data_IF_464143063841
#
_entry.id   IF_464143063841
#
_cell.length_a   1.000
_cell.length_b   1.000
_cell.length_c   1.000
_cell.angle_alpha   90.00
_cell.angle_beta   90.00
_cell.angle_gamma   90.00
#
_symmetry.space_group_name_H-M   'P 1'
#
loop_
_entity.id
_entity.type
_entity.pdbx_description
1 polymer ?
#
# COMPACT_ATOMS: atom_id res chain seq x y z
N UNK A 1 -15.11 20.26 20.70
CA UNK A 1 -15.63 18.88 20.27
C UNK A 1 -16.54 18.27 21.66
N UNK A 2 -17.53 17.83 22.10
CA UNK A 2 -17.31 17.08 23.15
C UNK A 2 -17.32 15.54 22.85
N UNK A 3 -16.22 14.93 22.70
CA UNK A 3 -15.99 13.56 21.95
C UNK A 3 -16.78 12.56 23.17
N UNK A 4 -17.57 12.90 23.91
CA UNK A 4 -18.16 11.78 24.97
C UNK A 4 -19.90 11.37 24.28
N UNK A 5 -20.22 12.71 23.13
CA UNK A 5 -21.64 12.76 22.66
C UNK A 5 -21.67 12.26 21.28
N UNK A 6 -22.54 11.02 21.34
CA UNK A 6 -22.39 10.64 19.83
C UNK A 6 -23.34 11.66 18.93
N UNK A 7 -24.16 12.32 19.37
CA UNK A 7 -24.83 13.14 18.24
C UNK A 7 -23.57 14.11 17.75
N UNK A 8 -23.03 14.83 18.67
CA UNK A 8 -21.45 15.33 17.87
C UNK A 8 -20.54 15.27 17.13
N UNK A 9 -20.34 13.70 17.54
CA UNK A 9 -19.44 13.29 16.71
C UNK A 9 -19.88 12.67 15.27
N UNK A 10 -21.23 12.06 15.17
CA UNK A 10 -22.17 11.73 14.07
C UNK A 10 -22.00 13.33 13.25
N UNK A 11 -22.60 14.58 13.76
CA UNK A 11 -22.56 15.62 12.90
C UNK A 11 -21.39 15.93 12.85
N UNK A 12 -20.22 15.72 13.29
CA UNK A 12 -19.13 16.43 12.54
C UNK A 12 -18.14 14.97 11.42
N UNK A 13 -18.54 14.01 11.80
CA UNK A 13 -18.49 13.19 10.70
C UNK A 13 -19.13 13.27 9.24
N UNK A 14 -20.46 13.25 9.82
CA UNK A 14 -21.41 13.65 8.65
C UNK A 14 -21.15 15.16 7.43
N UNK A 15 -20.75 15.75 8.21
CA UNK A 15 -20.03 17.18 8.13
C UNK A 15 -18.76 17.29 7.13
N UNK A 16 -17.46 16.12 7.85
CA UNK A 16 -16.63 16.11 7.25
C UNK A 16 -16.47 15.02 5.49
N UNK A 17 -17.48 14.37 5.90
CA UNK A 17 -17.60 13.68 4.47
C UNK A 17 -18.43 15.01 3.60
N UNK A 18 -19.66 15.30 4.47
CA UNK A 18 -20.21 16.55 2.90
C UNK A 18 -19.12 17.21 2.08
N UNK A 19 -17.94 17.99 3.21
CA UNK A 19 -16.75 18.70 2.33
C UNK A 19 -15.94 17.83 1.47
N UNK A 20 -15.69 16.35 2.23
CA UNK A 20 -15.00 15.60 1.46
C UNK A 20 -15.46 14.96 0.32
N UNK A 21 -16.99 14.76 0.16
CA UNK A 21 -17.76 14.08 -1.62
C UNK A 21 -17.67 15.37 -2.04
N UNK A 22 -18.17 17.33 -1.54
CA UNK A 22 -17.75 18.44 -2.35
C UNK A 22 -16.67 18.28 -3.13
N UNK A 23 -15.80 18.18 -2.35
CA UNK A 23 -13.87 18.30 -3.05
C UNK A 23 -13.67 17.07 -3.93
N UNK A 24 -14.11 15.64 -3.35
CA UNK A 24 -13.95 14.92 -4.59
C UNK A 24 -14.82 15.08 -5.99
N UNK A 25 -15.28 15.06 -5.73
CA UNK A 25 -16.60 15.36 -7.02
C UNK A 25 -16.17 16.68 -7.90
N UNK A 26 -15.51 17.54 -7.22
CA UNK A 26 -15.42 18.94 -7.92
C UNK A 26 -13.89 18.58 -8.16
N UNK A 27 -13.15 17.97 -8.08
CA UNK A 27 -11.30 18.02 -8.45
C UNK A 27 -10.86 16.74 -9.45
N UNK A 28 -10.32 17.13 -10.02
CA UNK A 28 -9.48 16.46 -11.15
C UNK A 28 -8.70 15.62 -10.51
N UNK A 29 -8.57 14.06 -11.12
CA UNK A 29 -8.08 12.90 -10.72
C UNK A 29 -6.15 13.88 -10.49
N UNK A 30 -6.01 13.92 -11.62
CA UNK A 30 -4.66 14.92 -11.61
C UNK A 30 -4.33 15.88 -10.27
N UNK A 31 -4.90 16.59 -10.30
CA UNK A 31 -5.06 18.23 -9.23
C UNK A 31 -4.78 16.83 -8.01
N UNK A 32 -5.57 16.44 -7.58
CA UNK A 32 -5.62 15.37 -6.21
C UNK A 32 -4.71 14.71 -6.14
N UNK A 33 -3.97 13.97 -7.23
CA UNK A 33 -2.33 13.70 -7.10
C UNK A 33 -1.25 14.76 -6.73
N UNK A 34 -1.57 15.91 -7.55
CA UNK A 34 -0.96 16.78 -7.38
C UNK A 34 -0.90 17.70 -6.35
N UNK A 35 -1.87 17.02 -5.54
CA UNK A 35 -1.77 17.88 -4.09
C UNK A 35 -1.19 16.83 -2.59
N UNK A 36 -1.80 15.53 -3.09
CA UNK A 36 -0.78 14.40 -2.37
C UNK A 36 0.75 14.05 -2.14
N UNK A 37 1.17 14.18 -3.94
CA UNK A 37 2.12 13.39 -4.33
C UNK A 37 3.73 14.14 -3.65
N UNK A 38 3.13 15.42 -2.59
CA UNK A 38 4.50 16.64 -2.45
C UNK A 38 5.56 16.21 -1.52
N UNK A 39 6.34 15.95 -1.91
CA UNK A 39 7.51 15.93 -0.85
C UNK A 39 7.55 16.72 0.17
N UNK A 40 7.09 16.65 1.43
CA UNK A 40 7.33 17.59 2.62
C UNK A 40 8.88 17.30 3.22
N UNK A 41 8.91 18.61 3.62
CA UNK A 41 10.11 18.83 4.78
C UNK A 41 10.33 18.22 5.40
N UNK A 42 11.44 16.97 5.57
CA UNK A 42 11.24 16.09 6.57
C UNK A 42 12.11 17.05 8.07
N UNK A 43 12.03 16.80 9.43
CA UNK A 43 12.45 17.53 10.17
C UNK A 43 11.88 16.37 11.29
N UNK A 44 12.69 16.53 12.37
CA UNK A 44 12.73 16.34 13.83
C UNK A 44 13.51 15.00 13.92
N UNK A 45 12.98 13.87 14.81
CA UNK A 45 13.54 12.26 15.38
C UNK A 45 13.11 11.34 14.16
N UNK A 46 13.31 11.40 13.17
CA UNK A 46 13.23 10.62 11.81
C UNK A 46 14.48 10.54 11.27
N UNK A 47 14.81 9.36 11.21
CA UNK A 47 15.75 9.22 9.67
C UNK A 47 15.21 8.42 8.58
N UNK A 48 15.09 9.15 7.53
CA UNK A 48 14.94 8.90 6.38
C UNK A 48 16.22 8.62 5.08
N UNK A 49 16.31 7.56 4.86
CA UNK A 49 16.74 6.89 3.60
C UNK A 49 16.84 6.35 2.18
N UNK A 50 16.94 7.29 1.44
CA UNK A 50 16.07 7.22 0.00
C UNK A 50 16.92 6.15 -1.16
N UNK A 51 16.41 4.91 -1.31
CA UNK A 51 17.20 4.47 -2.68
C UNK A 51 16.15 4.11 -3.79
N UNK A 52 17.40 3.15 -4.54
CA UNK A 52 16.69 2.70 -6.16
C UNK A 52 17.12 1.22 -6.00
N UNK A 53 16.10 0.53 -6.31
CA UNK A 53 16.62 -1.22 -6.47
C UNK A 53 16.07 -1.25 -8.25
N UNK A 54 17.33 -1.28 -8.79
CA UNK A 54 16.96 -1.72 -10.56
C UNK A 54 16.07 -2.62 -10.81
N UNK A 55 14.90 -2.49 -11.74
CA UNK A 55 14.42 -3.35 -12.22
C UNK A 55 15.19 -5.01 -11.96
N UNK A 56 14.02 -5.95 -11.88
CA UNK A 56 14.94 -7.23 -11.57
C UNK A 56 15.62 -7.92 -12.76
N UNK A 57 16.74 -8.89 -12.72
CA UNK A 57 17.44 -9.11 -14.00
C UNK A 57 17.08 -10.88 -13.34
N UNK A 58 17.28 -11.27 -14.01
CA UNK A 58 16.56 -13.18 -13.99
C UNK A 58 15.74 -13.10 -13.35
N UNK A 59 14.36 -12.63 -13.73
CA UNK A 59 13.32 -12.94 -12.29
C UNK A 59 11.95 -13.55 -12.97
N UNK A 60 11.58 -13.74 -12.15
CA UNK A 60 9.98 -14.45 -12.55
C UNK A 60 8.82 -13.97 -11.72
N UNK A 61 9.47 -13.15 -10.96
CA UNK A 61 8.35 -12.38 -10.02
C UNK A 61 7.10 -12.39 -10.79
N UNK A 62 7.33 -11.18 -11.67
CA UNK A 62 6.15 -10.70 -12.83
C UNK A 62 5.56 -11.69 -13.17
N UNK A 63 6.23 -12.56 -14.23
CA UNK A 63 5.37 -13.75 -14.99
C UNK A 63 4.51 -14.71 -13.82
N UNK A 64 4.99 -14.79 -12.46
CA UNK A 64 4.36 -15.74 -11.96
C UNK A 64 2.86 -15.11 -10.95
N UNK A 65 3.53 -13.43 -10.72
CA UNK A 65 2.19 -12.85 -10.71
C UNK A 65 0.85 -12.91 -11.83
N UNK A 66 1.47 -12.73 -12.90
CA UNK A 66 0.60 -12.39 -14.18
C UNK A 66 -0.11 -13.80 -14.19
N UNK A 67 0.36 -14.95 -14.13
CA UNK A 67 0.06 -16.07 -14.13
C UNK A 67 -0.91 -16.54 -13.22
N UNK A 68 -0.70 -16.02 -11.57
CA UNK A 68 -1.69 -16.28 -10.79
C UNK A 68 -2.81 -15.17 -11.00
N UNK A 69 -2.74 -14.01 -11.79
CA UNK A 69 -3.92 -13.60 -12.07
C UNK A 69 -4.71 -14.09 -13.04
N UNK A 70 -4.37 -14.48 -14.04
CA UNK A 70 -4.92 -15.32 -15.65
C UNK A 70 -5.75 -17.07 -14.88
N UNK A 71 -5.17 -17.59 -14.09
CA UNK A 71 -5.85 -18.60 -13.18
C UNK A 71 -6.91 -18.05 -12.76
N UNK A 72 -6.93 -17.26 -11.96
CA UNK A 72 -8.20 -16.72 -10.85
C UNK A 72 -8.98 -15.67 -11.98
N UNK A 73 -8.97 -15.47 -12.82
CA UNK A 73 -9.36 -14.61 -14.14
C UNK A 73 -10.68 -15.22 -14.94
N UNK A 74 -11.50 -16.11 -13.98
CA UNK A 74 -12.55 -16.75 -14.53
C UNK A 74 -13.42 -16.46 -16.19
N UNK A 75 -13.96 -15.19 -15.82
CA UNK A 75 -14.53 -14.05 -16.74
C UNK A 75 -13.43 -13.98 -18.13
N UNK A 76 -12.30 -14.03 -17.94
CA UNK A 76 -11.59 -13.90 -18.73
C UNK A 76 -10.99 -12.12 -19.34
N UNK A 77 -11.67 -11.50 -18.03
CA UNK A 77 -11.68 -9.88 -18.29
C UNK A 77 -10.17 -9.35 -18.71
N UNK A 78 -9.88 -8.12 -19.97
CA UNK A 78 -8.58 -8.00 -20.34
C UNK A 78 -8.31 -6.93 -19.04
N UNK A 79 -6.82 -7.03 -18.90
CA UNK A 79 -6.72 -6.24 -17.91
C UNK A 79 -4.77 -5.80 -18.60
N UNK A 80 -4.30 -4.77 -17.95
CA UNK A 80 -3.00 -4.42 -18.08
C UNK A 80 -1.56 -5.19 -17.72
N UNK A 81 -0.70 -5.31 -18.50
CA UNK A 81 0.03 -6.61 -17.76
C UNK A 81 1.24 -5.73 -17.82
N UNK A 82 1.60 -4.69 -16.34
CA UNK A 82 2.60 -3.92 -16.53
C UNK A 82 4.33 -4.63 -16.15
N UNK A 83 4.99 -3.94 -17.18
CA UNK A 83 5.97 -4.39 -16.94
C UNK A 83 7.15 -3.87 -15.19
N UNK A 84 8.03 -5.06 -15.17
CA UNK A 84 8.72 -4.70 -13.88
C UNK A 84 9.77 -3.20 -13.80
N UNK A 85 9.66 -2.35 -13.54
CA UNK A 85 10.79 -1.27 -13.27
C UNK A 85 11.74 -1.28 -11.97
N UNK A 86 12.04 -0.31 -11.95
CA UNK A 86 13.25 0.20 -10.91
C UNK A 86 12.17 0.99 -9.94
N UNK A 87 12.66 -0.17 -8.74
CA UNK A 87 11.56 0.21 -7.52
C UNK A 87 12.63 1.52 -6.75
N UNK A 88 11.43 2.85 -6.54
CA UNK A 88 12.05 3.85 -5.26
C UNK A 88 11.60 3.06 -4.04
N UNK A 89 12.37 3.21 -2.78
CA UNK A 89 12.12 2.89 -1.83
C UNK A 89 12.66 3.53 -0.55
N UNK A 90 12.02 4.10 0.39
CA UNK A 90 12.61 4.54 1.62
C UNK A 90 12.95 3.89 2.74
N UNK A 91 13.58 3.94 3.51
CA UNK A 91 14.00 3.06 4.85
C UNK A 91 13.38 4.09 5.60
N UNK A 92 12.87 3.99 7.04
CA UNK A 92 12.82 4.97 7.60
C UNK A 92 13.27 4.40 9.10
N UNK A 93 13.28 5.27 10.56
CA UNK A 93 14.07 4.96 11.62
C UNK A 93 13.62 5.96 12.35
N UNK A 94 13.46 5.61 13.97
CA UNK A 94 14.07 6.71 14.77
C UNK A 94 15.02 7.66 14.89
N UNK A 95 14.95 8.63 14.89
CA UNK A 95 16.28 9.28 15.26
C UNK A 95 16.43 9.49 17.03
N UNK A 96 17.08 9.03 17.54
CA UNK A 96 16.92 8.81 19.05
C UNK A 96 18.09 10.66 19.44
N UNK A 97 17.66 10.56 20.73
CA UNK A 97 17.90 11.94 21.67
C UNK A 97 17.46 13.17 20.51
N UNK A 98 16.58 13.86 19.67
CA UNK A 98 16.90 14.60 18.83
C UNK A 98 15.21 15.42 19.00
N UNK A 99 15.30 16.64 19.17
CA UNK A 99 13.87 17.18 19.31
C UNK A 99 13.14 16.96 17.91
N UNK A 100 11.92 17.92 18.45
CA UNK A 100 10.62 17.38 17.08
C UNK A 100 10.99 18.39 15.85
N UNK A 101 11.66 19.91 15.56
CA UNK A 101 11.72 20.54 14.93
C UNK A 101 13.60 20.24 14.08
N UNK A 102 14.22 19.85 14.70
CA UNK A 102 15.49 19.55 14.40
C UNK A 102 15.47 19.46 13.01
N UNK A 103 16.81 20.28 12.35
CA UNK A 103 16.78 19.88 10.62
C UNK A 103 17.36 18.43 10.04
N UNK A 104 17.24 17.83 9.02
CA UNK A 104 17.77 17.01 8.74
C UNK A 104 19.19 17.26 8.53
N UNK A 105 19.96 15.97 8.67
CA UNK A 105 21.60 15.98 8.98
C UNK A 105 21.95 16.11 6.99
N UNK A 106 23.05 16.57 6.14
CA UNK A 106 23.07 16.56 5.14
C UNK A 106 24.07 15.32 5.24
N UNK A 107 23.82 14.63 4.74
CA UNK A 107 24.33 13.04 4.78
C UNK A 107 24.48 12.14 3.60
N UNK A 108 25.03 11.61 2.94
CA UNK A 108 24.45 10.56 1.63
C UNK A 108 23.72 9.54 2.15
N UNK A 109 22.87 9.03 1.32
CA UNK A 109 21.64 8.48 1.76
C UNK A 109 22.21 6.98 1.87
N UNK A 110 23.11 6.13 1.37
CA UNK A 110 24.20 4.87 2.03
C UNK A 110 24.69 5.33 3.60
N UNK A 111 24.85 6.64 4.07
CA UNK A 111 25.60 6.76 5.27
C UNK A 111 24.42 7.26 6.37
N UNK A 112 23.24 7.71 5.86
CA UNK A 112 21.82 7.62 6.63
C UNK A 112 21.05 6.46 6.90
N UNK A 113 21.47 5.73 5.98
CA UNK A 113 20.51 3.88 6.39
C UNK A 113 21.91 3.57 7.21
N UNK A 114 23.01 3.58 7.22
CA UNK A 114 24.22 3.11 8.01
C UNK A 114 23.85 4.08 9.71
N UNK A 115 23.51 4.93 9.30
CA UNK A 115 23.29 5.90 11.28
C UNK A 115 21.46 5.39 11.81
N UNK A 116 20.62 5.06 11.09
CA UNK A 116 19.30 4.95 10.70
C UNK A 116 19.29 3.05 11.39
N UNK A 117 20.33 2.12 10.73
CA UNK A 117 20.32 0.81 10.87
C UNK A 117 21.63 0.71 12.44
N UNK A 118 22.36 1.80 12.84
CA UNK A 118 22.89 1.60 13.93
C UNK A 118 22.33 1.93 15.08
N UNK A 119 21.07 2.94 14.91
CA UNK A 119 19.73 3.22 15.91
C UNK A 119 18.63 1.98 15.93
N UNK A 120 18.51 1.32 14.99
CA UNK A 120 17.90 -0.16 15.34
C UNK A 120 18.14 -0.85 16.25
N UNK A 121 16.92 -1.35 16.76
CA UNK A 121 17.50 -1.50 18.42
C UNK A 121 16.64 -3.28 17.93
N UNK A 122 15.95 -4.15 17.41
CA UNK A 122 15.80 -4.87 17.20
C UNK A 122 16.02 -5.26 15.51
N UNK A 123 16.34 -6.71 15.18
CA UNK A 123 16.38 -7.08 14.08
C UNK A 123 14.94 -7.49 13.29
N UNK A 124 14.37 -6.46 12.96
CA UNK A 124 12.91 -6.84 12.64
C UNK A 124 12.83 -5.72 11.56
N UNK A 125 12.11 -5.56 9.99
CA UNK A 125 11.91 -5.10 9.24
C UNK A 125 10.07 -4.48 9.47
N UNK A 126 9.87 -3.29 9.00
CA UNK A 126 8.62 -3.70 8.83
C UNK A 126 8.13 -3.03 7.13
N UNK A 127 7.57 -3.76 6.49
CA UNK A 127 7.25 -3.40 4.92
C UNK A 127 5.69 -2.52 5.20
N UNK A 128 5.93 -1.30 5.14
CA UNK A 128 4.92 -0.48 5.40
C UNK A 128 4.21 0.07 4.34
N UNK A 129 3.14 -0.26 3.86
CA UNK A 129 2.44 -0.16 2.51
C UNK A 129 1.36 0.77 2.46
N UNK A 130 1.49 2.05 2.40
CA UNK A 130 0.34 2.83 3.00
C UNK A 130 -0.89 3.11 1.80
N UNK A 131 -1.93 3.76 2.61
CA UNK A 131 -3.33 3.67 1.80
C UNK A 131 -3.67 5.19 0.95
N UNK A 132 -4.50 5.28 0.41
CA UNK A 132 -4.48 6.22 -0.56
C UNK A 132 -5.77 6.15 -1.96
N UNK A 133 -6.87 4.90 -1.40
CA UNK A 133 -7.30 4.17 -2.51
C UNK A 133 -6.62 4.05 -4.03
N UNK A 134 -5.15 3.51 -3.95
CA UNK A 134 -4.53 3.22 -5.17
C UNK A 134 -4.23 4.68 -5.81
N UNK A 135 -4.75 5.55 -5.74
CA UNK A 135 -4.63 7.19 -6.79
C UNK A 135 -3.59 7.79 -6.14
N UNK A 136 -3.33 8.11 -4.58
CA UNK A 136 -3.03 9.37 -3.81
C UNK A 136 -2.00 8.95 -2.63
N UNK A 137 -1.06 9.61 -2.26
CA UNK A 137 -0.19 9.83 -1.42
C UNK A 137 1.44 8.80 -2.37
N UNK A 138 2.24 9.10 -1.27
CA UNK A 138 3.56 9.02 -1.11
C UNK A 138 4.24 8.88 0.11
N UNK A 139 5.43 7.34 -0.11
CA UNK A 139 6.33 7.89 1.52
C UNK A 139 6.16 8.86 2.13
N UNK A 140 6.38 10.02 1.77
CA UNK A 140 6.53 11.12 2.14
C UNK A 140 4.98 11.47 3.18
N UNK A 141 4.33 11.51 2.60
CA UNK A 141 2.83 11.43 3.88
C UNK A 141 3.08 10.16 4.85
N UNK A 142 4.01 9.53 4.85
CA UNK A 142 3.70 8.46 5.87
C UNK A 142 4.76 8.72 6.94
N UNK A 143 6.31 9.70 6.59
CA UNK A 143 7.62 9.32 7.41
C UNK A 143 6.93 9.56 8.70
N UNK A 144 6.15 10.29 9.20
CA UNK A 144 5.40 10.58 10.73
C UNK A 144 4.88 9.34 10.78
N UNK A 145 4.30 8.06 10.71
CA UNK A 145 3.58 7.14 10.84
C UNK A 145 4.82 6.19 11.15
N UNK A 146 5.40 5.90 9.92
CA UNK A 146 6.57 4.96 10.23
C UNK A 146 7.52 5.59 11.05
N UNK A 147 8.44 6.40 11.48
CA UNK A 147 8.88 7.19 12.29
C UNK A 147 8.24 6.34 13.51
N UNK A 148 6.84 6.85 13.75
CA UNK A 148 5.72 6.56 15.50
C UNK A 148 6.60 5.16 15.32
N UNK A 149 6.13 4.06 14.17
CA UNK A 149 6.42 2.97 14.22
C UNK A 149 7.48 2.24 14.70
N UNK A 150 8.40 2.73 13.85
CA UNK A 150 9.97 2.72 14.10
C UNK A 150 10.41 2.59 15.92
N UNK A 151 10.16 3.92 16.21
CA UNK A 151 10.34 3.89 17.37
C UNK A 151 9.61 3.60 18.34
N UNK A 152 8.47 2.90 18.13
CA UNK A 152 7.43 1.80 18.86
C UNK A 152 8.08 0.53 18.97
N UNK A 153 8.54 0.32 18.27
CA UNK A 153 9.04 -1.14 18.13
C UNK A 153 10.76 -1.32 17.96
N UNK A 154 11.19 -0.58 17.68
CA UNK A 154 12.83 -0.34 17.98
C UNK A 154 13.15 -1.10 16.37
N UNK A 155 12.60 -1.04 15.66
CA UNK A 155 12.36 -1.25 14.27
C UNK A 155 12.44 -0.44 13.23
N UNK A 156 13.46 -1.27 12.01
CA UNK A 156 13.34 -0.07 10.80
C UNK A 156 12.52 -0.34 10.01
N UNK A 157 11.73 0.29 9.29
CA UNK A 157 10.42 0.79 8.38
C UNK A 157 10.86 0.93 6.56
N UNK A 158 10.37 0.06 5.59
CA UNK A 158 10.55 0.17 4.30
C UNK A 158 9.27 0.35 3.44
N UNK A 159 9.42 1.88 3.01
CA UNK A 159 7.75 2.08 2.23
C UNK A 159 8.80 1.50 1.03
N UNK A 160 7.88 1.19 -0.02
CA UNK A 160 8.30 1.42 -1.68
C UNK A 160 6.55 2.35 -2.35
N UNK A 161 7.72 3.17 -3.07
CA UNK A 161 6.67 3.95 -4.26
C UNK A 161 6.26 3.67 -5.05
N UNK A 162 4.81 2.53 -4.64
CA UNK A 162 4.10 2.01 -5.72
C UNK A 162 3.20 2.32 -6.45
N UNK A 163 3.37 2.54 -7.56
CA UNK A 163 2.77 3.11 -8.96
C UNK A 163 1.34 2.84 -8.63
N UNK A 164 1.04 4.11 -8.65
CA UNK A 164 -0.66 4.76 -8.70
C UNK A 164 -1.31 4.66 -10.13
N UNK A 165 -2.97 4.27 -9.55
CA UNK A 165 -3.63 3.96 -10.67
C UNK A 165 -3.97 5.84 -10.80
N UNK A 166 -4.94 6.44 -11.96
CA UNK A 166 -5.21 5.34 -12.94
C UNK A 166 -4.28 5.31 -14.00
N UNK A 167 -2.83 5.70 -13.76
CA UNK A 167 -2.14 5.91 -14.59
C UNK A 167 -1.33 4.41 -15.13
N UNK A 168 -1.12 3.83 -13.81
CA UNK A 168 -0.78 2.21 -13.74
C UNK A 168 -1.91 1.35 -13.22
N UNK A 169 -2.99 0.66 -13.56
CA UNK A 169 -4.07 -0.17 -13.24
C UNK A 169 -3.69 -1.59 -12.38
N UNK A 170 -3.90 -2.12 -11.72
CA UNK A 170 -4.06 -3.30 -11.28
C UNK A 170 -3.62 -3.85 -12.47
N UNK A 171 -2.40 -4.84 -12.73
CA UNK A 171 -1.95 -5.36 -11.37
C UNK A 171 -0.51 -4.58 -10.79
N UNK A 172 -0.71 -3.30 -11.17
CA UNK A 172 0.82 -2.66 -11.32
C UNK A 172 1.17 -2.45 -9.95
N UNK A 173 0.53 -2.20 -8.59
CA UNK A 173 0.82 -1.68 -7.81
C UNK A 173 1.40 -2.77 -6.77
N UNK A 174 0.47 -3.87 -7.01
CA UNK A 174 0.65 -5.03 -6.46
C UNK A 174 1.99 -6.27 -6.35
N UNK A 175 1.98 -6.00 -7.95
CA UNK A 175 3.66 -6.06 -8.46
C UNK A 175 4.92 -5.18 -7.97
N UNK A 176 4.37 -4.00 -7.21
CA UNK A 176 5.49 -2.89 -6.96
C UNK A 176 5.96 -3.81 -5.89
N UNK A 177 4.90 -3.76 -4.77
CA UNK A 177 4.86 -4.09 -3.30
C UNK A 177 5.57 -5.73 -3.50
N UNK A 178 4.87 -6.71 -4.40
CA UNK A 178 5.53 -8.05 -4.34
C UNK A 178 6.91 -8.11 -4.55
N UNK A 179 6.99 -7.25 -5.40
CA UNK A 179 9.12 -6.98 -5.94
C UNK A 179 9.50 -6.33 -4.24
N UNK A 180 9.18 -5.11 -3.88
CA UNK A 180 9.48 -4.95 -2.69
C UNK A 180 9.77 -5.77 -1.05
N UNK A 181 8.64 -6.59 -1.40
CA UNK A 181 9.11 -7.64 -0.36
C UNK A 181 10.00 -8.71 -0.74
N UNK A 182 10.34 -8.61 -1.81
CA UNK A 182 11.49 -10.06 -2.48
C UNK A 182 12.68 -9.21 -2.74
N UNK A 183 12.55 -7.66 -2.82
CA UNK A 183 13.71 -7.14 -1.72
C UNK A 183 14.09 -7.01 -0.68
N UNK A 184 13.23 -7.45 0.14
CA UNK A 184 13.86 -7.94 1.59
C UNK A 184 14.66 -9.00 2.07
N UNK A 185 13.93 -10.07 1.09
CA UNK A 185 14.44 -11.44 1.24
C UNK A 185 15.70 -11.53 0.62
N UNK A 186 16.03 -11.02 -1.07
CA UNK A 186 16.96 -11.00 -1.62
C UNK A 186 17.20 -9.89 -2.34
N UNK A 187 18.28 -9.01 -1.35
CA UNK A 187 18.38 -7.88 -1.98
C UNK A 187 19.56 -7.95 -3.17
N UNK A 188 19.51 -7.35 -4.35
CA UNK A 188 20.29 -6.94 -5.56
C UNK A 188 21.63 -6.66 -4.59
N UNK A 189 22.92 -6.73 -5.13
CA UNK A 189 23.86 -6.68 -5.03
C UNK A 189 24.19 -5.02 -5.00
N UNK A 190 24.92 -4.70 -3.57
CA UNK A 190 24.91 -2.70 -3.96
C UNK A 190 23.71 -2.22 -3.46
N UNK A 191 22.83 -3.22 -2.80
CA UNK A 191 21.69 -2.37 -1.52
C UNK A 191 22.38 -2.30 -0.59
N UNK A 192 21.20 -1.71 0.23
CA UNK A 192 21.58 -0.59 1.60
C UNK A 192 21.58 -2.01 2.90
N UNK A 193 20.61 -2.83 3.01
CA UNK A 193 20.80 -3.84 3.71
C UNK A 193 21.20 -5.56 2.93
N UNK A 194 21.44 -6.31 3.78
CA UNK A 194 21.75 -7.66 3.67
C UNK A 194 20.15 -8.24 3.83
N UNK A 195 20.20 -9.85 3.12
CA UNK A 195 18.52 -10.30 2.77
C UNK A 195 18.20 -10.81 4.60
N UNK A 196 16.88 -10.32 4.89
CA UNK A 196 16.05 -10.66 6.10
C UNK A 196 15.52 -11.41 5.70
N UNK A 197 15.54 -12.37 7.01
CA UNK A 197 14.73 -13.80 6.78
C UNK A 197 13.14 -13.88 7.10
N UNK A 198 12.33 -14.21 6.52
CA UNK A 198 10.94 -13.75 6.65
C UNK A 198 10.31 -13.71 8.01
N UNK A 199 10.54 -14.53 8.83
CA UNK A 199 10.92 -14.68 10.33
C UNK A 199 11.03 -12.93 11.21
N UNK A 200 11.65 -12.32 10.49
CA UNK A 200 12.23 -11.25 10.88
C UNK A 200 11.09 -9.73 10.05
N UNK A 201 10.18 -10.12 9.18
CA UNK A 201 9.81 -9.17 8.86
C UNK A 201 8.09 -9.11 8.68
N UNK A 202 7.82 -7.64 8.99
CA UNK A 202 6.17 -8.12 9.52
C UNK A 202 5.51 -6.89 8.72
N UNK A 203 4.65 -7.58 7.20
CA UNK A 203 4.06 -6.26 6.85
C UNK A 203 2.78 -5.38 7.22
N UNK A 204 2.87 -4.14 7.20
CA UNK A 204 1.74 -3.15 7.86
C UNK A 204 1.47 -2.41 6.91
N UNK A 205 0.13 -2.00 7.23
CA UNK A 205 -0.30 -0.96 6.15
C UNK A 205 -1.82 -0.19 6.72
N UNK A 206 -2.28 0.75 5.78
CA UNK A 206 -3.67 1.21 6.31
C UNK A 206 -4.31 1.37 4.51
N UNK A 207 -5.65 1.44 4.84
CA UNK A 207 -7.12 1.37 3.74
C UNK A 207 -6.53 0.57 2.76
N UNK A 208 -6.55 1.13 1.67
CA UNK A 208 -6.08 0.67 0.18
C UNK A 208 -4.61 -0.13 0.43
N UNK A 209 -3.82 0.25 1.51
CA UNK A 209 -2.86 -0.27 1.12
C UNK A 209 -2.93 -1.64 2.02
N UNK A 210 -3.79 -2.12 2.97
CA UNK A 210 -4.05 -3.33 3.41
C UNK A 210 -4.26 -4.26 2.28
N UNK A 211 -5.21 -3.89 1.35
CA UNK A 211 -5.79 -4.46 0.19
C UNK A 211 -4.74 -4.96 -0.65
N UNK A 212 -3.53 -4.31 -1.11
CA UNK A 212 -2.38 -4.80 -1.48
C UNK A 212 -1.55 -5.46 -0.51
N UNK A 213 -1.46 -5.13 0.87
CA UNK A 213 -0.39 -6.63 1.94
C UNK A 213 -1.43 -7.84 1.95
N UNK A 214 -2.89 -7.88 1.42
CA UNK A 214 -3.26 -8.93 1.58
C UNK A 214 -3.26 -9.71 -0.02
N UNK A 215 -3.16 -9.14 -0.98
CA UNK A 215 -2.89 -9.52 -2.15
C UNK A 215 -1.43 -10.18 -1.98
N UNK A 216 -0.29 -9.27 -1.63
CA UNK A 216 0.89 -9.67 -1.33
C UNK A 216 1.13 -11.53 -0.52
N UNK A 217 -0.26 -11.67 0.42
CA UNK A 217 0.27 -12.25 1.47
C UNK A 217 -0.92 -13.92 0.42
N UNK A 218 -1.90 -13.43 -0.33
CA UNK A 218 -2.13 -14.30 -0.71
C UNK A 218 -1.38 -14.48 -2.55
N UNK A 219 -0.59 -14.21 -3.48
CA UNK A 219 0.31 -14.44 -4.02
C UNK A 219 1.46 -15.55 -3.19
N UNK A 220 1.95 -15.20 -2.36
CA UNK A 220 2.97 -16.25 -1.54
C UNK A 220 2.35 -17.63 -0.90
N UNK A 221 1.09 -17.24 -0.55
CA UNK A 221 0.19 -18.71 0.16
C UNK A 221 0.31 -19.83 -1.22
N UNK A 222 -0.40 -18.93 -2.66
CA UNK A 222 -0.98 -19.61 -3.36
C UNK A 222 0.45 -20.24 -4.58
N UNK A 223 1.21 -19.82 -4.82
CA UNK A 223 2.91 -19.90 -5.16
C UNK A 223 3.14 -21.01 -3.82
N UNK A 224 3.01 -20.93 -2.60
CA UNK A 224 3.92 -21.90 -1.77
C UNK A 224 2.85 -23.21 -2.30
N UNK A 225 1.64 -23.37 -1.91
CA UNK A 225 1.13 -24.58 -2.73
C UNK A 225 1.19 -25.12 -3.90
N UNK A 226 1.35 -24.63 -4.88
CA UNK A 226 1.72 -24.86 -5.97
C UNK A 226 3.46 -25.39 -6.24
N UNK A 227 3.86 -25.24 -5.22
CA UNK A 227 5.67 -25.82 -5.07
C UNK A 227 6.24 -25.04 -6.16
N UNK A 228 5.85 -24.02 -6.05
CA UNK A 228 6.82 -22.63 -7.03
C UNK A 228 7.81 -22.00 -6.36
N UNK A 229 8.71 -21.83 -6.68
CA UNK A 229 10.16 -20.92 -5.97
C UNK A 229 10.10 -19.82 -7.51
N UNK A 230 10.39 -18.56 -6.59
CA UNK A 230 10.19 -17.53 -7.13
C UNK A 230 11.84 -17.02 -7.97
N UNK A 231 12.24 -16.92 -8.81
CA UNK A 231 13.98 -16.13 -9.38
C UNK A 231 13.46 -14.81 -9.17
N UNK A 232 14.42 -14.02 -8.36
CA UNK A 232 14.64 -12.43 -8.23
C UNK A 232 15.97 -12.31 -8.12
N UNK A 233 16.45 -10.95 -9.15
CA UNK A 233 17.83 -10.89 -9.02
C UNK A 233 18.81 -12.36 -9.58
N UNK A 234 18.61 -12.95 -10.27
CA UNK A 234 19.26 -14.45 -10.28
C UNK A 234 19.03 -15.26 -9.02
N UNK A 235 18.56 -14.76 -7.95
CA UNK A 235 18.20 -15.65 -6.67
C UNK A 235 16.82 -16.12 -6.83
N UNK A 236 17.04 -17.94 -6.26
CA UNK A 236 15.98 -18.58 -6.27
C UNK A 236 15.31 -18.27 -4.59
N UNK A 237 13.95 -17.77 -4.29
CA UNK A 237 13.82 -17.10 -2.86
C UNK A 237 12.23 -18.49 -2.92
N UNK A 238 12.13 -19.37 -2.00
CA UNK A 238 11.08 -19.56 -1.32
C UNK A 238 9.79 -18.30 -1.07
N UNK A 239 8.49 -19.05 -1.60
CA UNK A 239 7.34 -17.91 -1.27
C UNK A 239 6.90 -17.89 0.19
N UNK A 240 8.05 -17.94 1.14
CA UNK A 240 7.79 -17.31 2.74
C UNK A 240 7.06 -16.40 2.65
N UNK A 241 5.88 -16.95 3.80
CA UNK A 241 5.10 -15.27 4.38
C UNK A 241 6.11 -14.62 5.71
N UNK A 242 5.66 -13.61 5.66
CA UNK A 242 6.26 -12.73 6.52
C UNK A 242 5.72 -13.52 8.28
N UNK A 243 6.62 -12.78 9.09
CA UNK A 243 6.64 -13.59 10.59
C UNK A 243 5.10 -12.84 11.19
N UNK A 244 4.13 -11.67 10.43
CA UNK A 244 3.32 -11.70 10.49
C UNK A 244 2.45 -10.17 10.01
N UNK A 245 0.95 -9.94 10.00
CA UNK A 245 0.74 -8.73 9.64
C UNK A 245 -0.30 -7.41 10.38
N UNK A 246 0.22 -6.63 10.49
CA UNK A 246 -0.44 -5.59 10.98
C UNK A 246 -1.56 -4.50 10.02
N UNK A 247 -2.84 -5.09 9.97
CA UNK A 247 -3.71 -3.90 9.21
C UNK A 247 -4.41 -2.92 9.73
N UNK A 248 -4.84 -1.62 9.41
CA UNK A 248 -5.42 -0.62 9.95
C UNK A 248 -6.56 -0.27 8.94
N UNK A 249 -7.78 0.06 9.51
CA UNK A 249 -8.86 0.02 8.79
C UNK A 249 -9.15 -0.71 7.37
N UNK A 250 -8.70 -2.18 7.24
CA UNK A 250 -8.54 -2.74 5.62
C UNK A 250 -9.61 -2.60 5.04
N UNK A 251 -9.12 -2.38 3.56
CA UNK A 251 -9.89 -2.50 2.58
C UNK A 251 -9.92 -3.85 1.73
N UNK A 252 -10.95 -4.83 2.22
CA UNK A 252 -10.83 -6.11 1.71
C UNK A 252 -11.63 -6.33 0.50
N UNK A 253 -12.19 -5.43 0.13
CA UNK A 253 -13.03 -5.76 -1.49
C UNK A 253 -13.09 -4.11 -1.60
N UNK A 254 -13.69 -4.52 -3.32
CA UNK A 254 -13.71 -3.06 -3.87
C UNK A 254 -15.19 -3.07 -4.34
N UNK A 255 -16.07 -3.70 -4.45
CA UNK A 255 -17.67 -4.12 -4.98
C UNK A 255 -18.19 -3.14 -3.79
N UNK A 256 -18.09 -2.53 -2.92
CA UNK A 256 -18.45 -1.62 -1.52
C UNK A 256 -19.86 -2.37 -1.41
N UNK A 257 -20.12 -3.86 -1.60
CA UNK A 257 -21.25 -4.99 -1.18
C UNK A 257 -21.50 -5.28 0.03
N UNK A 258 -20.78 -4.86 1.19
CA UNK A 258 -20.77 -5.60 2.80
C UNK A 258 -21.95 -5.00 3.06
N UNK A 259 -22.76 -5.78 3.99
CA UNK A 259 -23.60 -5.03 5.10
C UNK A 259 -23.37 -3.57 5.95
N UNK A 260 -22.12 -3.65 5.94
CA UNK A 260 -21.20 -2.29 6.27
C UNK A 260 -21.46 -1.25 5.60
N UNK A 261 -21.43 -1.37 4.42
CA UNK A 261 -21.47 0.27 3.43
C UNK A 261 -23.09 1.05 3.82
N UNK A 262 -23.91 0.01 4.09
CA UNK A 262 -25.12 1.15 4.70
C UNK A 262 -25.42 1.05 6.02
N UNK A 263 -24.62 0.01 6.84
CA UNK A 263 -25.12 -0.09 7.96
C UNK A 263 -24.49 1.62 8.83
N UNK A 264 -23.15 1.82 8.56
CA UNK A 264 -22.85 2.47 9.03
C UNK A 264 -22.51 3.89 8.51
N UNK A 265 -23.46 3.90 7.03
CA UNK A 265 -23.44 4.91 6.27
C UNK A 265 -23.73 6.49 7.34
N UNK A 266 -24.45 6.79 8.53
CA UNK A 266 -24.21 7.55 9.38
C UNK A 266 -23.30 8.35 9.55
N UNK A 267 -22.27 6.83 9.81
CA UNK A 267 -20.99 7.69 10.66
C UNK A 267 -19.70 7.09 10.02
N UNK A 268 -19.72 6.86 9.43
CA UNK A 268 -18.46 6.13 8.25
C UNK A 268 -18.31 7.24 7.47
N UNK A 269 -16.82 8.22 7.45
CA UNK A 269 -16.13 9.18 6.54
C UNK A 269 -16.08 8.62 4.70
N UNK A 270 -16.18 7.20 4.54
CA UNK A 270 -16.38 7.12 4.09
C UNK A 270 -17.40 5.76 3.28
N UNK A 271 -18.47 6.04 3.62
CA UNK A 271 -19.27 4.74 3.16
C UNK A 271 -19.88 5.22 2.03
N UNK A 272 -19.39 5.08 0.45
CA UNK A 272 -20.24 5.32 -0.59
C UNK A 272 -20.14 4.52 -1.26
N UNK A 273 -21.46 3.80 -1.28
CA UNK A 273 -21.73 2.68 -2.39
C UNK A 273 -20.96 2.97 -4.07
N UNK A 274 -20.48 1.52 -4.36
CA UNK A 274 -19.77 1.81 -5.46
C UNK A 274 -20.52 2.78 -6.90
N UNK A 275 -22.22 3.09 -6.80
CA UNK A 275 -22.47 3.53 -7.47
C UNK A 275 -22.78 5.31 -7.36
N UNK A 276 -22.29 5.40 -6.64
CA UNK A 276 -22.42 7.19 -5.58
C UNK A 276 -20.59 7.25 -5.47
N UNK A 277 -19.41 6.72 -6.55
CA UNK A 277 -18.32 6.94 -6.12
C UNK A 277 -18.05 8.17 -6.82
N UNK A 278 -17.41 9.28 -6.35
CA UNK A 278 -17.54 10.76 -7.16
C UNK A 278 -16.81 10.69 -8.82
N UNK A 279 -16.22 9.90 -8.62
CA UNK A 279 -15.40 9.70 -10.13
C UNK A 279 -16.76 9.03 -10.96
N UNK A 280 -17.72 8.88 -11.17
CA UNK A 280 -18.62 7.90 -11.89
C UNK A 280 -19.89 9.11 -11.83
N UNK A 281 -20.13 10.37 -10.91
CA UNK A 281 -21.17 11.27 -10.95
C UNK A 281 -20.97 12.08 -12.28
N UNK A 282 -22.09 12.71 -12.85
CA UNK A 282 -22.12 13.18 -13.49
C UNK A 282 -21.80 14.85 -13.48
N UNK A 283 -20.66 15.26 -14.53
CA UNK A 283 -20.02 16.38 -14.45
C UNK A 283 -18.54 16.41 -13.95
N UNK A 284 -18.37 14.65 -13.17
CA UNK A 284 -17.36 14.98 -12.71
C UNK A 284 -15.85 15.70 -13.95
N UNK A 285 -14.93 15.93 -13.38
CA UNK A 285 -13.87 17.09 -13.98
C UNK A 285 -12.85 15.47 -14.79
N UNK A 286 -12.86 16.43 -16.09
CA UNK A 286 -11.88 15.12 -17.28
C UNK A 286 -10.60 15.64 -16.31
N UNK A 287 -9.47 14.61 -17.01
CA UNK A 287 -7.85 15.39 -17.15
C UNK A 287 -6.90 14.32 -17.73
N UNK A 288 -5.63 14.64 -18.12
CA UNK A 288 -4.92 14.24 -18.82
C UNK A 288 -4.68 12.35 -18.64
N UNK A 289 -5.07 12.22 -17.12
CA UNK A 289 -4.68 10.79 -16.86
C UNK A 289 -6.32 10.22 -16.07
N UNK A 290 -7.65 10.67 -15.97
CA UNK A 290 -8.52 10.46 -16.34
C UNK A 290 -9.88 10.94 -17.08
N UNK A 291 -9.36 10.56 -18.28
CA UNK A 291 -10.21 10.90 -19.66
C UNK A 291 -11.81 10.71 -19.11
N UNK A 292 -12.77 11.00 -18.65
CA UNK A 292 -14.30 10.35 -18.37
C UNK A 292 -14.90 10.30 -19.63
N UNK A 293 -14.50 10.43 -21.16
CA UNK A 293 -14.97 9.74 -21.98
C UNK A 293 -14.12 8.82 -23.21
N UNK A 294 -14.01 7.47 -23.17
CA UNK A 294 -14.96 7.05 -22.14
C UNK A 294 -15.26 7.01 -21.14
N UNK A 295 -16.71 6.65 -20.24
CA UNK A 295 -16.27 6.27 -19.19
C UNK A 295 -15.42 5.11 -18.55
N UNK A 296 -14.72 5.20 -17.80
CA UNK A 296 -14.24 3.68 -16.66
C UNK A 296 -15.04 3.73 -15.29
N UNK A 297 -15.23 2.22 -15.18
CA UNK A 297 -15.95 2.01 -13.78
C UNK A 297 -15.46 2.27 -12.70
N UNK A 298 -13.89 2.27 -12.70
CA UNK A 298 -12.71 2.20 -11.30
C UNK A 298 -11.50 2.71 -11.93
N UNK A 299 -11.19 3.33 -10.68
CA UNK A 299 -9.78 4.39 -10.45
C UNK A 299 -8.41 2.91 -11.07
N UNK A 300 -8.58 2.25 -10.18
CA UNK A 300 -7.59 1.04 -10.05
C UNK A 300 -7.32 -0.21 -10.38
N UNK A 301 -9.02 -1.04 -11.11
CA UNK A 301 -8.48 -1.95 -12.07
C UNK A 301 -10.28 -1.68 -13.05
N UNK A 302 -9.79 -2.74 -14.14
CA UNK A 302 -11.07 -3.08 -14.92
C UNK A 302 -12.12 -3.31 -14.32
N UNK A 303 -13.40 -2.94 -14.78
CA UNK A 303 -14.44 -3.36 -13.91
C UNK A 303 -15.01 -4.62 -13.93
N UNK A 304 -14.81 -5.85 -14.94
CA UNK A 304 -15.05 -7.02 -14.25
C UNK A 304 -14.08 -7.69 -13.69
N UNK A 305 -12.87 -6.87 -12.96
CA UNK A 305 -11.58 -7.85 -12.11
C UNK A 305 -11.89 -7.28 -10.52
N UNK A 306 -13.15 -6.34 -10.41
CA UNK A 306 -13.55 -5.93 -9.04
C UNK A 306 -13.80 -6.96 -8.21
N UNK A 307 -14.20 -8.13 -8.54
CA UNK A 307 -14.42 -8.98 -8.13
C UNK A 307 -13.31 -10.36 -8.08
N UNK A 308 -12.48 -9.74 -8.54
CA UNK A 308 -10.92 -11.22 -9.11
C UNK A 308 -10.52 -10.62 -7.26
N UNK A 309 -9.99 -12.15 -6.88
CA UNK A 309 -8.95 -12.48 -5.62
C UNK A 309 -8.00 -11.81 -5.03
N UNK A 310 -7.18 -11.04 -5.89
CA UNK A 310 -6.48 -10.26 -6.16
C UNK A 310 -6.64 -8.71 -6.18
N UNK A 311 -7.93 -8.84 -6.57
CA UNK A 311 -8.26 -7.40 -6.62
C UNK A 311 -8.70 -7.24 -5.20
N UNK A 312 -10.20 -8.09 -5.16
CA UNK A 312 -10.62 -7.97 -3.92
C UNK A 312 -10.13 -9.28 -2.72
N UNK A 313 -9.32 -9.29 -1.91
CA UNK A 313 -8.81 -10.07 -1.51
C UNK A 313 -10.05 -11.08 -0.28
N UNK A 314 -11.05 -10.33 -0.14
CA UNK A 314 -12.10 -11.37 0.86
C UNK A 314 -12.86 -12.31 -0.26
N UNK A 315 -12.36 -12.12 -1.18
CA UNK A 315 -13.39 -13.40 -2.21
C UNK A 315 -12.52 -14.51 -2.56
N UNK A 316 -10.95 -14.54 -1.30
CA UNK A 316 -9.97 -15.78 -1.26
C UNK A 316 -10.64 -16.90 -0.55
N UNK A 317 -10.82 -17.95 -1.51
CA UNK A 317 -11.47 -19.07 -0.50
C UNK A 317 -10.38 -19.46 0.26
N UNK A 318 -8.94 -19.53 0.35
CA UNK A 318 -8.21 -20.32 0.87
C UNK A 318 -6.76 -19.66 1.32
N UNK A 319 -7.09 -19.28 3.12
CA UNK A 319 -5.68 -18.46 3.47
C UNK A 319 -4.82 -19.62 4.73
N UNK A 320 -5.02 -20.80 4.15
CA UNK A 320 -4.42 -21.87 4.88
C UNK A 320 -3.42 -21.69 4.64
N UNK A 321 -2.18 -22.11 5.95
CA UNK A 321 -0.70 -21.58 6.21
C UNK A 321 -0.25 -19.40 6.01
N UNK A 322 -1.33 -19.29 6.15
CA UNK A 322 -0.97 -17.77 6.52
C UNK A 322 -0.46 -17.76 7.98
N UNK A 323 0.32 -16.34 7.99
CA UNK A 323 1.04 -15.50 9.24
C UNK A 323 0.05 -15.31 10.16
N UNK A 324 0.25 -14.96 11.31
CA UNK A 324 -0.42 -14.27 12.58
C UNK A 324 -0.89 -12.69 11.61
N UNK A 325 -2.11 -12.54 11.77
CA UNK A 325 -3.05 -11.51 11.12
C UNK A 325 -3.51 -10.49 12.60
N UNK A 326 -3.33 -9.27 12.70
CA UNK A 326 -3.92 -8.23 13.30
C UNK A 326 -4.44 -7.34 12.64
N UNK A 327 -5.96 -6.83 12.73
CA UNK A 327 -6.73 -6.02 12.52
C UNK A 327 -7.08 -5.01 13.19
N UNK A 328 -7.01 -3.93 12.58
CA UNK A 328 -8.23 -2.61 13.70
C UNK A 328 -8.40 -2.35 12.24
N UNK A 329 -9.99 -2.09 12.71
CA UNK A 329 -11.33 -1.02 12.38
C UNK A 329 -12.28 -0.07 13.43
N UNK A 330 -12.74 1.08 12.41
CA UNK A 330 -13.22 1.92 13.28
C UNK A 330 -14.50 1.20 13.81
N UNK A 331 -15.66 1.34 14.44
CA UNK A 331 -16.66 0.80 14.88
C UNK A 331 -18.02 1.54 14.38
N UNK A 332 -17.46 2.44 13.59
CA UNK A 332 -18.31 3.83 13.46
C UNK A 332 -18.20 3.18 11.67
#
# INVERSE_FOLDING_TARGET
>A
MDFENPAHLRAAAQKLRADYLKYAETTPISASQASTLKDHPLKGPIWVAKFAVPKPIDDTSRDLLLALIDELNDKNVSYDHPDSQTLKLEWVGSRDNVGIDAPQPSLPERETFQKLNAETKRPLAILYIYGGTFVLNTPSSYHKTAGFLAKATGSKVLMVHQRLAPQNPFPAALLDVFQAYLTLLAPPPGSHHEAIPPSSIVVAGDSSGTCLALGLLQILLRLRRQGKSIVFHGRTIEPNVPAGMTLVSPITELTNSLPSYERNMQTDLFPVPVEKLPFLQPGFPTCSIWPTQPPRADLYCEAGMLAHPLVSPAASEDWSGSCPIWMASGQE
#
